data_IF_776218868509
#
_entry.id   IF_776218868509
#
_cell.length_a   1.000
_cell.length_b   1.000
_cell.length_c   1.000
_cell.angle_alpha   90.00
_cell.angle_beta   90.00
_cell.angle_gamma   90.00
#
_symmetry.space_group_name_H-M   'P 1'
#
loop_
_entity.id
_entity.type
_entity.pdbx_description
1 polymer ?
#
# COMPACT_ATOMS: atom_id res chain seq x y z
N UNK A 1 -9.71 40.51 40.09
CA UNK A 1 -10.14 39.65 39.27
C UNK A 1 -9.23 39.50 37.90
N UNK A 2 -7.97 38.52 38.15
CA UNK A 2 -6.64 39.11 37.25
C UNK A 2 -7.18 37.37 35.93
N UNK A 3 -7.72 37.64 34.99
CA UNK A 3 -7.89 36.49 34.20
C UNK A 3 -6.52 36.41 33.61
N UNK A 4 -6.30 35.05 33.46
CA UNK A 4 -5.29 34.53 33.19
C UNK A 4 -5.08 33.44 31.50
N UNK A 5 -4.62 34.55 30.74
CA UNK A 5 -4.55 33.91 29.32
C UNK A 5 -3.66 32.46 29.60
N UNK A 6 -4.27 31.36 29.34
CA UNK A 6 -3.71 30.09 28.75
C UNK A 6 -2.63 30.02 27.45
N UNK A 7 -2.14 30.52 27.37
CA UNK A 7 -1.48 30.05 25.87
C UNK A 7 -1.08 28.54 25.63
N UNK A 8 -2.10 28.33 24.55
CA UNK A 8 -2.26 27.11 23.68
C UNK A 8 -0.89 26.84 23.09
N UNK A 9 -0.06 26.23 23.58
CA UNK A 9 1.34 25.55 23.44
C UNK A 9 1.37 24.81 21.97
N UNK A 10 1.31 24.97 20.96
CA UNK A 10 0.77 24.51 19.49
C UNK A 10 1.90 23.79 19.38
N UNK A 11 3.00 23.33 20.28
CA UNK A 11 4.49 22.88 19.85
C UNK A 11 4.22 21.87 18.85
N UNK A 12 4.95 22.26 17.11
CA UNK A 12 4.67 21.55 16.38
C UNK A 12 5.36 20.83 16.40
N UNK A 13 4.67 19.11 16.70
CA UNK A 13 5.84 17.70 16.69
C UNK A 13 6.54 17.79 15.72
N UNK A 14 7.40 17.98 15.66
CA UNK A 14 8.42 17.49 14.66
C UNK A 14 8.28 16.45 13.83
N UNK A 15 8.40 16.37 12.19
CA UNK A 15 7.77 15.41 11.50
C UNK A 15 9.32 13.83 12.38
N UNK A 16 8.09 12.94 12.48
CA UNK A 16 8.95 11.63 13.24
C UNK A 16 10.02 10.96 11.99
N UNK A 17 10.97 10.74 12.45
CA UNK A 17 11.73 10.26 11.13
C UNK A 17 10.78 8.65 10.45
N UNK A 18 11.66 8.69 9.45
CA UNK A 18 10.66 7.66 8.58
C UNK A 18 11.40 6.01 9.58
N UNK A 19 12.69 6.36 10.11
CA UNK A 19 13.28 5.07 10.89
C UNK A 19 12.24 5.15 12.43
N UNK A 20 11.93 6.43 12.82
CA UNK A 20 10.91 6.00 14.14
C UNK A 20 9.88 5.42 13.80
N UNK A 21 9.42 5.97 12.91
CA UNK A 21 8.08 5.13 12.48
C UNK A 21 8.28 3.64 12.13
N UNK A 22 8.98 3.36 11.71
CA UNK A 22 9.29 1.54 11.32
C UNK A 22 9.80 1.19 12.71
N UNK A 23 10.07 1.67 13.06
CA UNK A 23 10.62 1.19 14.69
C UNK A 23 9.77 0.72 15.82
N UNK A 24 8.51 2.09 15.69
CA UNK A 24 7.22 2.28 16.55
C UNK A 24 6.41 1.21 16.09
N UNK A 25 6.77 0.31 14.87
CA UNK A 25 5.65 -0.49 13.92
C UNK A 25 6.33 -1.69 14.18
N UNK A 26 7.47 -2.22 14.08
CA UNK A 26 8.28 -3.05 14.35
C UNK A 26 7.82 -3.49 15.68
N UNK A 27 8.12 -2.89 17.02
CA UNK A 27 7.82 -2.69 17.96
C UNK A 27 6.64 -3.17 18.78
N UNK A 28 6.02 -2.66 17.95
CA UNK A 28 4.09 -2.69 18.03
C UNK A 28 3.73 -4.38 17.65
N UNK A 29 4.40 -4.56 16.67
CA UNK A 29 4.19 -5.89 15.91
C UNK A 29 4.91 -6.96 17.36
N UNK A 30 5.91 -6.73 17.74
CA UNK A 30 6.57 -7.87 18.35
C UNK A 30 5.76 -7.68 19.76
N UNK A 31 5.16 -6.68 20.20
CA UNK A 31 4.41 -6.73 21.86
C UNK A 31 2.69 -7.44 21.15
N UNK A 32 2.25 -7.25 20.02
CA UNK A 32 0.95 -7.91 19.84
C UNK A 32 1.44 -9.13 19.64
N UNK A 33 2.21 -9.32 18.85
CA UNK A 33 2.17 -11.03 18.60
C UNK A 33 3.45 -11.70 18.82
N UNK A 34 4.14 -11.09 19.84
CA UNK A 34 5.42 -12.09 19.81
C UNK A 34 6.34 -12.24 18.68
N UNK A 35 7.67 -12.90 19.04
CA UNK A 35 8.44 -13.47 17.99
C UNK A 35 7.62 -14.84 17.77
N UNK A 36 8.65 -15.30 16.74
CA UNK A 36 7.46 -16.63 16.04
C UNK A 36 8.24 -17.98 16.98
N UNK A 37 7.50 -18.75 17.23
CA UNK A 37 8.21 -19.89 18.43
C UNK A 37 9.09 -20.80 17.25
N UNK A 38 9.55 -21.56 17.91
CA UNK A 38 10.68 -22.46 17.30
C UNK A 38 9.69 -23.43 16.01
N UNK A 39 8.58 -24.06 16.58
CA UNK A 39 7.59 -24.43 15.74
C UNK A 39 7.07 -23.64 14.55
N UNK A 40 6.46 -22.60 15.14
CA UNK A 40 5.87 -21.86 13.95
C UNK A 40 7.26 -21.36 12.52
N UNK A 41 8.57 -21.24 13.00
CA UNK A 41 9.13 -20.97 12.46
C UNK A 41 9.80 -22.54 11.28
N UNK A 42 9.72 -23.64 12.14
CA UNK A 42 10.08 -25.40 11.59
C UNK A 42 8.85 -25.34 10.49
N UNK A 43 7.46 -25.25 10.53
CA UNK A 43 6.25 -25.24 10.05
C UNK A 43 6.27 -24.43 8.96
N UNK A 44 6.93 -23.00 9.01
CA UNK A 44 6.85 -22.35 7.85
C UNK A 44 8.01 -22.65 6.42
N UNK A 45 9.04 -23.09 7.24
CA UNK A 45 10.27 -23.63 6.17
C UNK A 45 9.78 -25.17 5.86
N UNK A 46 9.11 -26.38 6.77
CA UNK A 46 8.24 -27.30 5.96
C UNK A 46 7.30 -26.93 4.91
N UNK A 47 6.57 -25.86 5.05
CA UNK A 47 5.68 -25.47 4.17
C UNK A 47 6.32 -24.80 2.88
N UNK A 48 7.38 -24.03 2.64
CA UNK A 48 8.58 -23.10 2.02
C UNK A 48 8.98 -24.42 1.08
N UNK A 49 9.56 -25.51 1.72
CA UNK A 49 10.07 -26.74 0.92
C UNK A 49 8.97 -27.92 -0.06
N UNK A 50 7.53 -27.63 0.56
CA UNK A 50 6.62 -28.46 0.22
C UNK A 50 6.56 -30.03 0.98
N UNK A 51 6.87 -29.91 1.92
CA UNK A 51 7.21 -31.09 3.27
C UNK A 51 5.83 -31.27 3.67
N UNK A 52 5.20 -30.29 4.06
CA UNK A 52 3.68 -29.50 4.86
C UNK A 52 3.12 -29.31 3.96
N UNK A 53 1.65 -29.61 3.47
CA UNK A 53 0.75 -28.60 2.97
C UNK A 53 -0.29 -27.87 4.50
N UNK A 54 -0.26 -26.75 3.22
CA UNK A 54 -0.44 -25.39 4.66
C UNK A 54 -1.55 -25.89 4.89
N UNK A 55 -2.84 -26.36 4.00
CA UNK A 55 -4.11 -25.92 4.07
C UNK A 55 -4.75 -28.04 4.86
N UNK A 56 -4.07 -28.62 4.66
CA UNK A 56 -3.98 -29.80 5.62
C UNK A 56 -3.32 -29.52 6.94
N UNK A 57 -2.93 -28.90 7.01
CA UNK A 57 -1.93 -28.48 8.64
C UNK A 57 -3.01 -27.59 9.14
N UNK A 58 -3.64 -26.58 8.56
CA UNK A 58 -4.56 -25.66 9.08
C UNK A 58 -6.17 -26.33 9.22
N UNK A 59 -6.78 -27.30 8.75
CA UNK A 59 -7.67 -28.29 8.79
C UNK A 59 -7.43 -29.41 9.98
N UNK A 60 -6.25 -29.85 10.04
CA UNK A 60 -6.36 -30.29 11.33
C UNK A 60 -6.17 -29.59 12.56
N UNK A 61 -5.36 -28.84 12.66
CA UNK A 61 -5.26 -27.41 14.12
C UNK A 61 -6.70 -26.98 14.36
N UNK A 62 -7.14 -27.50 13.32
CA UNK A 62 -8.79 -26.56 13.31
C UNK A 62 -9.49 -27.80 14.44
N UNK A 63 -9.71 -28.97 13.23
CA UNK A 63 -10.57 -30.47 14.14
C UNK A 63 -9.92 -30.47 15.18
N UNK A 64 -8.69 -30.50 15.40
CA UNK A 64 -7.91 -30.82 16.76
C UNK A 64 -9.01 -29.55 18.23
N UNK A 65 -9.17 -28.36 17.86
CA UNK A 65 -9.01 -26.74 18.52
C UNK A 65 -8.16 -26.47 18.89
N UNK A 66 -7.08 -26.37 18.46
CA UNK A 66 -5.61 -25.84 18.50
C UNK A 66 -5.60 -24.98 17.91
N UNK A 67 -6.31 -24.51 16.95
CA UNK A 67 -5.35 -22.99 15.77
C UNK A 67 -5.59 -21.88 16.55
N UNK A 68 -4.62 -20.77 15.83
CA UNK A 68 -3.82 -19.75 16.61
C UNK A 68 -3.69 -19.13 16.25
N UNK A 69 -3.28 -17.57 15.87
CA UNK A 69 -3.39 -16.50 15.29
C UNK A 69 -1.56 -16.63 14.87
N UNK A 70 -0.67 -17.43 15.40
CA UNK A 70 0.21 -17.83 14.77
C UNK A 70 0.44 -18.39 14.16
N UNK A 71 -0.40 -19.72 14.03
CA UNK A 71 -0.45 -20.45 13.16
C UNK A 71 -1.38 -19.98 11.62
N UNK A 72 -2.17 -19.55 11.89
CA UNK A 72 -2.66 -18.58 10.21
C UNK A 72 -1.35 -17.68 9.25
N UNK A 73 -1.07 -16.93 10.43
CA UNK A 73 0.31 -16.06 10.24
C UNK A 73 1.50 -16.93 9.59
N UNK A 74 2.04 -17.53 10.36
CA UNK A 74 2.79 -18.71 9.85
C UNK A 74 2.56 -20.06 8.39
N UNK A 75 1.20 -19.89 8.36
CA UNK A 75 0.67 -20.86 7.05
C UNK A 75 0.43 -19.49 5.69
N UNK A 76 -0.37 -18.31 6.25
CA UNK A 76 -0.03 -17.32 5.21
C UNK A 76 0.98 -17.03 4.52
N UNK A 77 2.27 -16.61 5.96
CA UNK A 77 4.10 -16.75 5.06
C UNK A 77 4.48 -17.70 4.08
N UNK A 78 4.44 -18.84 4.79
CA UNK A 78 4.75 -20.35 4.26
C UNK A 78 4.34 -20.32 3.00
N UNK A 79 2.82 -20.64 2.35
CA UNK A 79 2.54 -20.18 0.99
C UNK A 79 2.97 -18.99 0.08
N UNK A 80 2.73 -17.88 0.97
CA UNK A 80 3.10 -17.02 0.31
C UNK A 80 4.93 -16.78 -0.57
N UNK A 81 5.52 -17.50 0.78
CA UNK A 81 7.20 -17.39 0.05
C UNK A 81 7.06 -18.90 -0.93
N UNK A 82 6.54 -19.97 -0.45
CA UNK A 82 6.59 -20.81 -1.39
C UNK A 82 6.40 -20.65 -3.11
N UNK A 83 4.91 -20.06 -3.05
CA UNK A 83 4.38 -19.12 -4.24
C UNK A 83 5.67 -18.26 -4.39
N UNK A 84 6.50 -17.42 -3.98
CA UNK A 84 6.77 -16.36 -4.66
C UNK A 84 8.57 -17.17 -5.47
N UNK A 85 8.97 -18.38 -5.20
CA UNK A 85 9.70 -19.30 -6.38
C UNK A 85 9.60 -19.29 -7.71
N UNK A 86 7.79 -18.88 -7.69
CA UNK A 86 7.07 -18.91 -9.44
C UNK A 86 7.05 -17.74 -9.85
N UNK A 87 6.81 -17.92 -11.04
CA UNK A 87 6.64 -16.42 -12.32
C UNK A 87 5.68 -15.95 -11.64
N UNK A 88 5.53 -14.60 -11.54
CA UNK A 88 3.70 -14.03 -11.20
C UNK A 88 2.71 -14.83 -12.22
N UNK A 89 3.26 -14.68 -13.16
CA UNK A 89 2.29 -15.19 -14.29
C UNK A 89 1.99 -16.54 -14.03
N UNK A 90 2.25 -17.47 -13.59
CA UNK A 90 2.39 -18.40 -13.36
C UNK A 90 1.51 -19.22 -11.85
N UNK A 91 1.66 -18.16 -10.96
CA UNK A 91 1.20 -18.38 -9.39
C UNK A 91 -0.37 -18.75 -9.65
N UNK A 92 -1.36 -18.21 -10.28
CA UNK A 92 -2.69 -18.06 -10.52
C UNK A 92 -3.10 -19.55 -11.01
N UNK A 93 -2.14 -20.02 -12.16
CA UNK A 93 -2.24 -21.76 -12.56
C UNK A 93 -1.45 -22.43 -11.60
N UNK A 94 -1.18 -22.81 -11.05
CA UNK A 94 -0.40 -23.53 -9.58
C UNK A 94 -1.37 -23.68 -8.51
N UNK A 95 -1.86 -22.10 -8.41
CA UNK A 95 -2.82 -21.94 -7.35
C UNK A 95 -4.64 -23.01 -7.56
N UNK A 96 -4.85 -22.59 -8.74
CA UNK A 96 -5.63 -23.58 -9.38
C UNK A 96 -5.68 -24.86 -9.22
N UNK A 97 -4.95 -25.48 -10.26
CA UNK A 97 -4.16 -26.90 -10.26
C UNK A 97 -3.97 -27.58 -8.76
N UNK A 98 -3.79 -26.61 -7.61
CA UNK A 98 -3.54 -27.59 -6.31
C UNK A 98 -5.38 -27.13 -5.84
N UNK A 99 -6.19 -26.69 -6.29
CA UNK A 99 -7.78 -26.48 -5.69
C UNK A 99 -7.88 -26.95 -4.15
N UNK A 100 -7.18 -25.95 -3.69
CA UNK A 100 -7.04 -25.92 -2.19
C UNK A 100 -7.95 -24.88 -1.61
N UNK A 101 -8.90 -24.75 -0.57
CA UNK A 101 -9.58 -23.54 0.03
C UNK A 101 -8.70 -23.28 0.79
N UNK A 102 -7.31 -22.46 0.46
CA UNK A 102 -7.06 -22.36 1.71
C UNK A 102 -7.42 -20.83 2.41
N UNK A 103 -7.63 -19.71 1.92
CA UNK A 103 -7.91 -18.86 2.39
C UNK A 103 -9.64 -19.11 3.15
N UNK A 104 -10.24 -19.79 2.77
CA UNK A 104 -11.49 -20.56 3.39
C UNK A 104 -11.16 -20.51 4.34
N UNK A 105 -10.25 -21.38 4.03
CA UNK A 105 -10.21 -22.30 5.82
C UNK A 105 -9.55 -21.17 7.05
N UNK A 106 -9.42 -20.43 6.62
CA UNK A 106 -8.20 -19.29 7.58
C UNK A 106 -9.37 -18.51 7.33
N UNK A 107 -9.80 -17.82 6.89
CA UNK A 107 -10.93 -17.14 7.40
C UNK A 107 -12.47 -17.42 7.90
N UNK A 108 -12.85 -18.41 7.48
CA UNK A 108 -13.90 -19.43 8.28
C UNK A 108 -13.89 -19.72 9.77
N UNK A 109 -12.63 -19.53 10.67
CA UNK A 109 -12.16 -19.32 11.59
C UNK A 109 -11.60 -18.33 12.38
N UNK A 110 -11.32 -17.21 11.44
CA UNK A 110 -11.05 -15.70 11.81
C UNK A 110 -12.60 -14.77 11.67
N UNK A 111 -13.72 -15.17 10.92
CA UNK A 111 -14.90 -14.63 10.28
C UNK A 111 -15.35 -14.33 11.82
N UNK A 112 -15.54 -14.78 12.57
CA UNK A 112 -16.22 -14.99 13.57
C UNK A 112 -15.99 -14.06 14.95
N UNK A 113 -14.26 -14.59 15.10
CA UNK A 113 -13.49 -14.46 15.99
C UNK A 113 -12.89 -12.83 16.14
N UNK A 114 -13.36 -11.79 16.53
CA UNK A 114 -12.93 -10.48 16.48
C UNK A 114 -11.67 -10.65 17.24
N UNK A 115 -10.99 -11.65 18.48
CA UNK A 115 -9.92 -11.43 18.78
C UNK A 115 -9.15 -11.95 18.38
N UNK A 116 -9.21 -12.57 17.14
CA UNK A 116 -8.58 -13.39 16.27
C UNK A 116 -8.57 -12.30 14.86
N UNK A 117 -9.38 -11.80 14.11
CA UNK A 117 -8.88 -10.89 13.30
C UNK A 117 -8.36 -9.80 13.46
N UNK A 118 -9.24 -9.41 14.31
CA UNK A 118 -8.93 -7.41 15.06
C UNK A 118 -7.25 -7.06 14.32
N UNK A 119 -6.43 -8.01 15.74
CA UNK A 119 -4.94 -7.90 15.76
C UNK A 119 -4.52 -7.99 14.23
N UNK A 120 -5.14 -8.66 13.31
CA UNK A 120 -4.46 -9.20 12.49
C UNK A 120 -4.37 -7.79 11.57
N UNK A 121 -6.16 -7.16 11.11
CA UNK A 121 -6.05 -5.93 10.39
C UNK A 121 -5.27 -4.58 10.87
N UNK A 122 -5.37 -4.64 12.24
CA UNK A 122 -4.92 -3.34 13.02
C UNK A 122 -3.13 -3.75 12.98
N UNK A 123 -2.78 -4.49 13.33
CA UNK A 123 -1.21 -4.59 13.46
C UNK A 123 -0.11 -5.48 13.04
N UNK A 124 -0.93 -6.09 11.61
CA UNK A 124 -0.17 -7.25 10.90
C UNK A 124 -0.64 -6.91 9.53
N UNK A 125 0.12 -5.90 9.10
CA UNK A 125 -0.07 -5.79 7.89
C UNK A 125 0.12 -6.28 6.87
N UNK A 126 1.66 -6.98 6.95
CA UNK A 126 2.22 -8.14 6.16
C UNK A 126 1.27 -9.29 5.75
N UNK A 127 0.21 -10.00 7.05
CA UNK A 127 -0.06 -11.10 6.60
C UNK A 127 -1.54 -10.76 6.38
N UNK A 128 -1.82 -9.77 6.81
CA UNK A 128 -3.10 -8.86 5.98
C UNK A 128 -3.34 -8.92 4.44
N UNK A 129 -1.93 -8.72 4.23
CA UNK A 129 -1.59 -8.98 2.80
C UNK A 129 -1.39 -10.15 1.97
N UNK A 130 -1.20 -10.61 2.77
CA UNK A 130 -1.14 -12.54 1.74
C UNK A 130 -2.26 -13.03 2.17
N UNK A 131 -3.16 -12.49 3.33
CA UNK A 131 -4.59 -13.35 3.58
C UNK A 131 -5.80 -12.53 2.05
N UNK A 132 -5.49 -11.36 1.97
CA UNK A 132 -6.32 -10.25 0.94
C UNK A 132 -6.00 -11.30 -0.37
N UNK A 133 -4.26 -11.55 -0.47
CA UNK A 133 -3.89 -12.20 -1.70
C UNK A 133 -4.42 -13.24 -2.06
N UNK A 134 -4.58 -14.57 -1.12
CA UNK A 134 -5.34 -15.71 -1.28
C UNK A 134 -6.80 -15.57 -0.86
N UNK A 135 -7.33 -14.85 -0.45
CA UNK A 135 -8.93 -14.21 -0.51
C UNK A 135 -9.51 -13.95 -1.66
N UNK A 136 -9.04 -12.68 -2.13
CA UNK A 136 -9.40 -12.65 -3.47
C UNK A 136 -9.25 -13.63 -4.83
N UNK A 137 -7.97 -14.39 -4.80
CA UNK A 137 -7.96 -15.32 -5.28
C UNK A 137 -8.77 -16.43 -5.27
N UNK A 138 -9.53 -17.05 -3.80
CA UNK A 138 -10.34 -17.75 -4.21
C UNK A 138 -11.62 -17.05 -4.29
N UNK A 139 -11.77 -16.08 -4.26
CA UNK A 139 -13.36 -15.42 -4.88
C UNK A 139 -14.01 -14.77 -3.12
N UNK A 140 -13.30 -14.53 -2.16
CA UNK A 140 -13.63 -14.01 -1.20
C UNK A 140 -13.90 -12.27 -0.87
N UNK A 141 -13.41 -11.32 -1.60
CA UNK A 141 -13.70 -10.52 -1.84
C UNK A 141 -15.17 -9.59 -0.45
N UNK A 142 -16.24 -10.72 -0.50
CA UNK A 142 -17.46 -10.07 -0.30
C UNK A 142 -17.09 -10.26 1.32
N UNK A 143 -16.05 -10.77 2.02
CA UNK A 143 -15.89 -11.16 3.36
C UNK A 143 -14.73 -9.78 3.98
N UNK A 144 -13.84 -9.54 2.72
CA UNK A 144 -13.12 -8.60 3.43
C UNK A 144 -13.99 -7.09 3.43
N UNK A 145 -15.07 -6.77 2.37
CA UNK A 145 -15.45 -5.69 2.15
C UNK A 145 -16.51 -5.99 4.24
N UNK A 146 -17.25 -7.18 4.19
CA UNK A 146 -17.87 -7.28 5.16
C UNK A 146 -16.82 -6.63 6.40
N UNK A 147 -15.77 -7.21 6.82
CA UNK A 147 -14.87 -6.74 7.51
C UNK A 147 -14.80 -5.45 7.88
N UNK A 148 -14.73 -4.53 6.78
CA UNK A 148 -14.49 -2.83 6.91
C UNK A 148 -16.10 -2.39 7.16
N UNK A 149 -17.08 -3.27 7.49
CA UNK A 149 -18.14 -2.81 8.08
C UNK A 149 -18.20 -3.15 9.75
N UNK A 150 -17.11 -4.41 9.76
CA UNK A 150 -17.27 -4.78 11.10
C UNK A 150 -16.95 -3.44 12.54
N UNK A 151 -17.37 -3.67 13.49
CA UNK A 151 -16.87 -2.62 14.78
C UNK A 151 -15.35 -3.76 15.17
N UNK A 152 -14.45 -3.16 15.90
CA UNK A 152 -13.84 -3.57 16.36
C UNK A 152 -13.88 -3.01 18.03
N UNK A 153 -14.02 -3.54 19.27
CA UNK A 153 -14.07 -3.61 20.54
C UNK A 153 -12.31 -3.06 21.06
N UNK A 154 -11.61 -2.08 20.50
CA UNK A 154 -10.50 -1.75 21.02
C UNK A 154 -10.75 -0.41 21.70
N UNK A 155 -10.17 -0.19 22.46
CA UNK A 155 -10.05 1.03 23.49
C UNK A 155 -9.89 2.34 22.66
N UNK A 156 -10.57 3.38 22.81
CA UNK A 156 -11.36 4.48 22.10
C UNK A 156 -9.30 5.28 22.27
N UNK A 157 -8.88 5.47 20.84
CA UNK A 157 -7.67 5.92 20.38
C UNK A 157 -7.62 7.45 19.43
N UNK A 158 -8.30 8.37 19.89
CA UNK A 158 -8.69 9.10 18.63
C UNK A 158 -8.05 8.94 17.18
N UNK A 159 -6.54 8.88 17.42
CA UNK A 159 -6.17 9.24 15.59
C UNK A 159 -5.97 8.20 15.01
N UNK A 160 -6.68 6.66 16.03
CA UNK A 160 -6.28 5.17 15.03
C UNK A 160 -7.51 4.53 14.91
N UNK A 161 -8.35 4.80 15.39
CA UNK A 161 -9.70 4.49 15.46
C UNK A 161 -10.27 3.76 14.03
N UNK A 162 -9.89 3.87 13.00
CA UNK A 162 -10.26 3.40 11.76
C UNK A 162 -9.21 3.02 10.62
N UNK A 163 -7.59 3.98 10.80
CA UNK A 163 -6.70 3.97 10.14
C UNK A 163 -6.36 2.09 9.61
N UNK A 164 -7.04 0.99 10.32
CA UNK A 164 -6.53 -0.37 10.16
C UNK A 164 -7.98 -0.66 8.57
N UNK A 165 -9.19 0.08 8.28
CA UNK A 165 -9.81 -0.33 7.57
C UNK A 165 -9.43 0.46 5.98
N UNK A 166 -8.29 1.55 6.40
CA UNK A 166 -7.51 2.11 5.09
C UNK A 166 -6.87 1.00 5.13
N UNK A 167 -5.95 0.45 6.04
CA UNK A 167 -5.02 -0.24 5.71
C UNK A 167 -5.44 -1.33 4.60
N UNK A 168 -6.66 -2.27 5.51
CA UNK A 168 -7.17 -3.28 4.69
C UNK A 168 -7.60 -3.12 3.35
N UNK A 169 -8.44 -1.60 2.87
CA UNK A 169 -8.40 -1.71 1.91
C UNK A 169 -7.08 -1.45 0.34
N UNK A 170 -6.02 -0.92 1.69
CA UNK A 170 -4.97 -0.79 0.60
C UNK A 170 -4.49 -2.40 0.33
N UNK A 171 -4.87 -3.17 1.10
CA UNK A 171 -4.42 -4.65 1.16
C UNK A 171 -4.84 -5.14 0.20
N UNK A 172 -6.36 -4.92 -0.27
CA UNK A 172 -6.99 -5.49 -0.87
C UNK A 172 -6.95 -4.78 -2.42
N UNK A 173 -6.93 -3.85 -2.62
CA UNK A 173 -5.92 -3.44 -3.49
C UNK A 173 -4.90 -3.46 -4.43
N UNK A 174 -3.81 -3.90 -3.20
CA UNK A 174 -2.17 -4.21 -3.64
C UNK A 174 -2.40 -6.23 -4.03
N UNK A 175 -3.38 -6.99 -3.81
CA UNK A 175 -3.58 -8.38 -3.46
C UNK A 175 -4.50 -8.33 -5.36
N UNK A 176 -5.08 -7.52 -5.73
CA UNK A 176 -5.92 -7.11 -6.76
C UNK A 176 -4.53 -7.19 -7.97
N UNK A 177 -4.10 -5.62 -7.44
CA UNK A 177 -2.69 -6.06 -8.46
C UNK A 177 -1.75 -6.83 -8.17
N UNK A 178 -1.71 -7.53 -7.47
CA UNK A 178 -0.53 -8.56 -7.47
C UNK A 178 -0.46 -9.65 -8.76
N UNK A 179 -1.99 -9.72 -8.53
CA UNK A 179 -3.10 -11.23 -9.37
C UNK A 179 -3.14 -10.87 -10.62
N UNK A 180 -3.26 -9.42 -11.22
CA UNK A 180 -3.12 -8.80 -12.72
C UNK A 180 -1.98 -9.72 -13.36
N UNK A 181 -2.47 -10.71 -14.57
CA UNK A 181 -0.96 -10.99 -15.29
C UNK A 181 -0.94 -10.16 -16.48
N UNK A 182 -2.19 -9.90 -17.21
CA UNK A 182 -2.71 -8.57 -17.89
C UNK A 182 -1.45 -7.11 -17.78
N UNK A 183 -1.17 -7.45 -16.87
CA UNK A 183 -0.59 -5.81 -16.35
C UNK A 183 -1.35 -4.63 -16.74
N UNK A 184 -2.44 -4.71 -16.01
CA UNK A 184 -3.86 -3.86 -16.06
C UNK A 184 -4.25 -3.60 -13.95
N UNK A 185 -4.47 -2.36 -14.12
CA UNK A 185 -5.05 -1.80 -12.52
C UNK A 185 -6.40 -2.23 -12.54
N UNK A 186 -7.09 -2.17 -13.21
CA UNK A 186 -8.75 -2.77 -13.54
C UNK A 186 -9.26 -2.89 -12.31
N UNK A 187 -9.04 -4.15 -11.92
CA UNK A 187 -9.60 -4.44 -10.32
C UNK A 187 -9.24 -4.25 -9.56
N UNK A 188 -8.13 -3.59 -9.25
CA UNK A 188 -7.14 -2.83 -8.01
C UNK A 188 -8.01 -1.56 -8.01
N UNK A 189 -8.26 -0.46 -9.14
CA UNK A 189 -9.36 0.59 -9.23
C UNK A 189 -10.51 0.23 -9.16
N UNK A 190 -11.35 -0.71 -9.37
CA UNK A 190 -12.89 -1.25 -9.29
C UNK A 190 -13.14 -0.95 -7.85
N UNK A 191 -11.94 -2.17 -7.38
CA UNK A 191 -11.90 -2.33 -5.46
C UNK A 191 -12.36 -1.08 -4.80
N UNK A 192 -11.41 0.12 -5.43
CA UNK A 192 -11.03 1.03 -4.29
C UNK A 192 -12.05 2.11 -4.84
N UNK A 193 -12.69 2.13 -5.97
CA UNK A 193 -14.03 2.78 -6.35
C UNK A 193 -15.44 1.99 -5.45
N UNK A 194 -15.44 0.76 -5.60
CA UNK A 194 -17.02 -0.16 -4.56
C UNK A 194 -17.05 0.52 -3.65
N UNK A 195 -15.20 0.67 -2.59
CA UNK A 195 -15.44 0.76 -1.54
C UNK A 195 -15.52 2.20 -1.29
N UNK A 196 -15.22 3.05 -2.13
CA UNK A 196 -15.58 4.68 -2.18
C UNK A 196 -16.66 4.69 -1.95
N UNK A 197 -17.33 4.05 -3.02
CA UNK A 197 -19.17 4.33 -3.55
C UNK A 197 -19.77 3.78 -2.43
N UNK A 198 -19.41 2.70 -1.66
CA UNK A 198 -20.16 2.16 -0.01
C UNK A 198 -20.15 3.58 1.27
N UNK A 199 -18.68 3.96 0.84
CA UNK A 199 -18.41 5.31 2.01
C UNK A 199 -19.07 6.21 1.57
N UNK A 200 -19.47 6.53 0.69
CA UNK A 200 -20.02 7.82 0.26
C UNK A 200 -21.22 7.95 0.49
N UNK A 201 -22.15 6.51 -0.01
CA UNK A 201 -23.02 5.85 0.28
C UNK A 201 -23.53 5.95 2.03
N UNK A 202 -22.98 5.75 2.66
CA UNK A 202 -22.87 5.55 4.09
C UNK A 202 -23.24 7.04 4.99
N UNK A 203 -21.94 7.57 4.29
CA UNK A 203 -21.97 9.23 5.10
C UNK A 203 -23.41 9.82 4.73
N UNK A 204 -23.83 9.70 3.46
CA UNK A 204 -24.88 10.55 3.10
C UNK A 204 -26.55 9.62 3.56
N UNK A 205 -26.81 8.38 3.76
CA UNK A 205 -27.57 7.75 4.86
C UNK A 205 -27.93 8.68 6.35
N UNK A 206 -26.50 8.29 6.89
CA UNK A 206 -26.90 8.91 8.36
C UNK A 206 -26.52 10.11 8.95
N UNK A 207 -27.03 10.55 9.59
CA UNK A 207 -26.44 11.61 10.65
C UNK A 207 -25.06 11.28 11.03
N UNK A 208 -24.58 12.83 10.85
CA UNK A 208 -22.79 12.59 11.58
C UNK A 208 -22.50 12.29 12.69
N UNK A 209 -23.46 12.22 13.68
CA UNK A 209 -23.43 11.25 15.27
C UNK A 209 -23.73 9.73 15.06
N UNK A 210 -24.16 9.35 13.86
CA UNK A 210 -24.82 8.06 13.78
C UNK A 210 -24.15 7.37 12.87
N UNK A 211 -22.96 8.31 11.93
CA UNK A 211 -22.33 7.58 10.69
C UNK A 211 -21.77 6.11 11.26
N UNK A 212 -21.78 4.78 10.61
CA UNK A 212 -21.08 3.71 10.91
C UNK A 212 -19.55 4.29 10.40
N UNK A 213 -18.85 3.57 10.79
CA UNK A 213 -17.29 3.75 10.99
C UNK A 213 -16.28 3.68 9.89
N UNK A 214 -17.26 3.30 8.68
CA UNK A 214 -16.84 2.81 7.53
C UNK A 214 -16.88 3.88 6.66
N UNK A 215 -18.14 4.95 7.32
CA UNK A 215 -18.16 6.44 6.54
C UNK A 215 -16.36 6.72 6.64
N UNK A 216 -15.40 6.76 7.91
CA UNK A 216 -14.56 7.38 8.34
C UNK A 216 -13.61 6.80 7.44
N UNK A 217 -13.53 5.91 6.66
CA UNK A 217 -12.41 5.30 5.96
C UNK A 217 -11.54 5.91 4.84
N UNK A 218 -10.32 6.12 5.52
CA UNK A 218 -9.43 6.88 4.58
C UNK A 218 -9.17 6.39 3.38
N UNK A 219 -9.06 6.42 1.94
CA UNK A 219 -8.42 5.84 0.99
C UNK A 219 -7.30 6.27 0.60
N UNK A 220 -6.80 7.23 1.57
CA UNK A 220 -5.41 7.48 1.39
C UNK A 220 -4.24 6.44 1.43
N UNK A 221 -4.46 5.47 2.12
CA UNK A 221 -3.71 4.24 1.59
C UNK A 221 -3.62 3.50 0.15
N UNK A 222 -5.00 3.52 -0.09
CA UNK A 222 -4.82 2.78 -1.51
C UNK A 222 -4.62 3.56 -2.81
N UNK A 223 -5.02 5.10 -2.61
CA UNK A 223 -4.08 5.64 -3.49
C UNK A 223 -2.87 5.79 -3.43
N UNK A 224 -1.91 5.68 -2.33
CA UNK A 224 -0.43 5.39 -2.56
C UNK A 224 -0.14 4.13 -2.47
N UNK A 225 -0.70 2.83 -3.14
CA UNK A 225 -0.92 1.93 -3.58
C UNK A 225 -0.59 2.04 -5.23
N UNK A 226 -1.70 2.20 -5.56
CA UNK A 226 -2.03 2.31 -6.65
C UNK A 226 -1.27 3.29 -7.24
N UNK A 227 -0.87 4.45 -7.11
CA UNK A 227 0.49 5.08 -7.15
C UNK A 227 1.33 4.96 -7.52
N UNK A 228 1.82 4.12 -6.51
CA UNK A 228 3.38 3.42 -6.43
C UNK A 228 3.16 2.00 -7.91
N UNK A 229 2.25 1.40 -8.17
CA UNK A 229 1.77 0.47 -8.62
C UNK A 229 2.02 0.85 -9.94
N UNK A 230 1.11 2.29 -10.65
CA UNK A 230 1.58 3.10 -11.73
C UNK A 230 2.60 3.21 -12.16
N UNK A 231 3.23 3.94 -11.19
CA UNK A 231 4.92 4.35 -10.93
C UNK A 231 6.36 3.25 -11.87
N UNK A 232 5.34 1.74 -11.40
CA UNK A 232 6.18 1.11 -11.94
C UNK A 232 6.09 0.99 -13.36
N UNK A 233 5.42 1.04 -14.44
CA UNK A 233 5.54 1.19 -15.54
C UNK A 233 4.89 -0.22 -16.41
N UNK A 234 4.86 -0.92 -15.52
CA UNK A 234 3.99 -2.32 -15.38
C UNK A 234 2.79 -2.28 -16.58
N UNK A 235 1.98 -1.40 -15.76
CA UNK A 235 0.60 -1.59 -15.86
C UNK A 235 -0.30 -0.65 -17.08
N UNK A 236 0.10 -0.87 -18.53
CA UNK A 236 0.11 -0.23 -18.99
C UNK A 236 -1.08 -0.60 -19.80
N UNK A 237 -2.16 -1.51 -19.54
CA UNK A 237 -3.05 -2.16 -20.13
C UNK A 237 -4.25 -1.26 -19.49
N UNK A 238 -3.84 -0.84 -17.82
CA UNK A 238 -5.30 -0.51 -17.80
C UNK A 238 -6.33 0.16 -18.62
N UNK A 239 -7.43 0.42 -18.30
CA UNK A 239 -8.38 1.01 -18.86
C UNK A 239 -8.15 2.40 -18.67
N UNK A 240 -8.64 3.24 -19.69
CA UNK A 240 -8.25 4.43 -19.88
C UNK A 240 -8.94 5.75 -19.19
N UNK A 241 -10.11 5.07 -19.07
CA UNK A 241 -11.35 5.79 -18.32
C UNK A 241 -11.07 5.79 -16.70
N UNK A 242 -10.77 4.15 -16.02
CA UNK A 242 -10.86 4.13 -15.25
C UNK A 242 -9.21 4.70 -14.38
N UNK A 243 -8.13 4.70 -15.16
CA UNK A 243 -6.95 5.71 -14.94
C UNK A 243 -7.24 6.78 -14.66
N UNK A 244 -8.31 7.86 -15.89
CA UNK A 244 -8.50 9.01 -15.73
C UNK A 244 -9.22 9.41 -14.18
N UNK A 245 -10.47 8.51 -14.13
CA UNK A 245 -10.90 8.94 -13.14
C UNK A 245 -10.33 8.52 -11.71
N UNK A 246 -9.56 7.98 -11.66
CA UNK A 246 -8.17 7.14 -10.54
C UNK A 246 -7.59 8.73 -10.14
N UNK A 247 -6.77 8.88 -11.76
CA UNK A 247 -6.05 9.98 -11.29
C UNK A 247 -6.78 11.40 -11.19
N UNK A 248 -8.01 11.84 -11.44
CA UNK A 248 -9.21 13.14 -10.60
C UNK A 248 -9.38 12.38 -9.22
N UNK A 249 -9.34 11.80 -9.11
CA UNK A 249 -9.57 11.01 -7.59
C UNK A 249 -8.38 11.32 -6.82
N UNK A 250 -7.33 10.92 -7.17
CA UNK A 250 -5.74 10.91 -6.67
C UNK A 250 -5.32 12.46 -6.34
N UNK A 251 -5.48 13.24 -7.00
CA UNK A 251 -5.15 14.57 -6.90
C UNK A 251 -6.17 15.54 -6.26
N UNK A 252 -7.45 15.19 -5.71
CA UNK A 252 -8.00 15.83 -4.89
C UNK A 252 -7.86 15.58 -3.86
N UNK A 253 -7.68 14.53 -3.46
CA UNK A 253 -7.22 14.09 -2.22
C UNK A 253 -5.63 15.25 -1.41
N UNK A 254 -6.46 16.35 -0.64
CA UNK A 254 -5.62 17.68 0.40
C UNK A 254 -4.72 18.02 -0.75
N UNK A 255 -4.63 20.22 -1.16
CA UNK A 255 -3.72 20.87 -1.09
C UNK A 255 -4.19 22.22 0.15
N UNK A 256 -3.85 22.14 1.21
CA UNK A 256 -3.96 23.39 1.65
C UNK A 256 -2.29 23.45 2.29
N UNK A 257 -1.33 22.79 2.24
CA UNK A 257 0.07 23.36 2.28
C UNK A 257 1.06 22.78 1.18
N UNK A 258 1.96 23.68 1.22
CA UNK A 258 3.20 24.08 -0.05
C UNK A 258 4.02 22.82 0.08
N UNK A 259 4.00 21.89 0.55
CA UNK A 259 4.46 20.70 1.05
C UNK A 259 3.15 19.48 -0.39
N UNK A 260 1.85 19.55 0.23
CA UNK A 260 1.14 19.03 -0.94
C UNK A 260 1.06 19.29 -1.89
N UNK A 261 1.74 20.62 -2.67
CA UNK A 261 0.71 21.14 -3.61
C UNK A 261 2.26 20.52 -4.33
N UNK A 262 3.77 20.48 -3.94
CA UNK A 262 4.79 19.74 -4.67
C UNK A 262 4.47 18.19 -4.59
N UNK A 263 3.76 17.44 -3.62
CA UNK A 263 3.50 16.25 -3.86
C UNK A 263 2.52 15.55 -5.10
N UNK A 264 1.50 17.00 -4.90
CA UNK A 264 0.39 17.23 -6.01
C UNK A 264 0.80 17.19 -7.53
N UNK A 265 1.92 18.05 -7.49
CA UNK A 265 2.22 18.44 -9.02
C UNK A 265 3.63 17.13 -9.63
N UNK A 266 4.32 16.41 -8.59
CA UNK A 266 5.26 15.47 -9.08
C UNK A 266 4.09 14.03 -9.08
N UNK A 267 3.10 14.03 -8.62
CA UNK A 267 2.09 12.95 -8.41
C UNK A 267 1.33 13.29 -9.88
N UNK A 268 1.30 14.49 -10.26
CA UNK A 268 0.75 14.56 -11.72
C UNK A 268 1.42 14.34 -12.81
N UNK A 269 1.90 14.72 -12.85
CA UNK A 269 3.31 14.48 -13.68
C UNK A 269 3.78 12.66 -13.96
N UNK A 270 3.66 12.18 -12.63
CA UNK A 270 3.67 10.78 -13.04
C UNK A 270 2.60 10.15 -13.36
N UNK A 271 1.19 10.42 -12.88
CA UNK A 271 0.28 9.97 -13.95
C UNK A 271 0.21 10.18 -15.34
N UNK A 272 0.56 11.57 -15.48
CA UNK A 272 1.08 12.05 -17.44
C UNK A 272 2.16 10.83 -17.93
N UNK A 273 3.15 10.80 -17.13
CA UNK A 273 4.35 9.74 -18.11
C UNK A 273 4.00 8.26 -18.39
N UNK A 274 2.62 7.82 -17.39
CA UNK A 274 2.67 6.73 -17.36
C UNK A 274 1.03 6.30 -17.73
N UNK A 275 0.49 7.24 -18.20
CA UNK A 275 -0.76 7.16 -18.84
C UNK A 275 -1.12 6.01 -20.13
N UNK A 276 -2.30 5.42 -19.87
CA UNK A 276 -2.02 3.99 -20.84
C UNK A 276 -1.49 4.29 -22.37
N UNK A 277 -2.64 5.25 -22.99
CA UNK A 277 -3.03 5.46 -24.27
C UNK A 277 -2.04 6.91 -24.81
N UNK A 278 -1.91 7.89 -23.50
CA UNK A 278 -1.52 9.51 -24.28
C UNK A 278 -0.32 9.82 -23.14
N UNK A 279 0.98 8.76 -23.09
CA UNK A 279 1.94 8.91 -22.32
C UNK A 279 2.64 10.40 -22.20
N UNK A 280 3.01 11.37 -21.67
CA UNK A 280 3.29 12.60 -21.59
C UNK A 280 4.35 13.09 -20.52
N UNK A 281 5.57 13.98 -21.15
CA UNK A 281 6.48 14.54 -20.45
C UNK A 281 6.50 15.54 -19.62
N UNK A 282 5.43 16.92 -20.71
CA UNK A 282 5.81 17.98 -20.19
C UNK A 282 5.33 18.23 -19.15
N UNK A 283 4.41 17.70 -17.85
CA UNK A 283 4.49 17.57 -16.84
C UNK A 283 4.93 17.18 -15.71
N UNK A 284 5.88 16.84 -16.05
CA UNK A 284 7.80 16.13 -15.43
C UNK A 284 8.64 16.93 -15.82
N UNK A 285 8.63 17.62 -16.82
CA UNK A 285 9.65 19.12 -17.10
C UNK A 285 9.09 20.20 -16.60
N UNK A 286 8.00 20.49 -16.52
CA UNK A 286 7.61 21.36 -15.66
C UNK A 286 7.82 21.25 -14.29
N UNK A 287 7.62 20.83 -13.87
CA UNK A 287 7.77 19.75 -12.26
C UNK A 287 8.99 19.95 -11.90
N UNK A 288 10.16 19.16 -12.67
CA UNK A 288 11.75 19.96 -12.53
C UNK A 288 12.43 21.16 -12.87
N UNK A 289 11.68 21.90 -13.36
CA UNK A 289 11.74 23.22 -13.98
C UNK A 289 11.19 24.34 -12.96
N UNK A 290 10.35 24.06 -12.30
CA UNK A 290 9.15 24.81 -11.48
C UNK A 290 10.36 24.82 -9.74
N UNK A 291 11.03 23.51 -9.36
CA UNK A 291 11.11 23.03 -8.38
C UNK A 291 12.27 22.41 -7.86
N UNK A 292 13.21 21.90 -8.62
CA UNK A 292 14.58 21.58 -9.07
C UNK A 292 15.02 22.22 -9.36
N UNK A 293 15.14 22.80 -10.68
CA UNK A 293 16.00 24.15 -10.52
C UNK A 293 16.05 24.96 -10.39
N UNK A 294 15.43 25.63 -9.25
CA UNK A 294 15.68 26.87 -8.39
C UNK A 294 15.88 26.39 -7.25
N UNK A 295 16.16 24.76 -6.71
CA UNK A 295 17.04 24.72 -5.58
C UNK A 295 18.42 25.03 -5.92
N UNK A 296 19.13 25.64 -5.07
CA UNK A 296 20.46 26.53 -5.01
C UNK A 296 21.33 25.68 -4.21
N UNK A 297 20.86 24.73 -3.10
CA UNK A 297 22.01 24.23 -2.42
C UNK A 297 21.62 23.02 -2.29
N UNK A 298 22.37 21.64 -1.90
CA UNK A 298 21.74 20.25 -1.18
C UNK A 298 20.89 20.03 -0.66
N UNK A 299 20.72 20.96 0.56
CA UNK A 299 19.90 20.76 1.48
C UNK A 299 18.55 21.03 1.12
N UNK A 300 18.83 22.22 0.28
CA UNK A 300 16.93 22.41 -0.49
C UNK A 300 16.35 21.09 -1.15
N UNK A 301 17.27 20.43 -1.99
CA UNK A 301 17.09 19.11 -3.12
C UNK A 301 16.67 17.96 -2.20
N UNK A 302 17.70 17.92 -0.90
CA UNK A 302 17.44 16.87 -0.21
C UNK A 302 15.71 17.34 0.69
N UNK A 303 15.38 18.27 0.76
CA UNK A 303 13.89 19.19 1.75
C UNK A 303 12.88 18.63 0.18
N UNK A 304 13.28 18.74 -0.75
CA UNK A 304 12.08 18.85 -2.31
C UNK A 304 11.89 17.12 -2.42
N UNK A 305 13.36 16.31 -2.61
CA UNK A 305 12.90 14.89 -3.09
C UNK A 305 12.10 14.62 -1.31
N UNK A 306 12.60 14.70 -0.35
CA UNK A 306 11.48 13.59 1.07
C UNK A 306 10.27 14.63 0.88
N UNK A 307 9.86 15.91 0.56
CA UNK A 307 8.39 16.11 0.12
C UNK A 307 7.80 15.69 -0.93
N UNK A 308 8.29 15.59 -2.05
CA UNK A 308 7.91 14.06 -3.24
C UNK A 308 7.60 12.46 -2.81
N UNK A 309 8.63 12.96 -1.60
CA UNK A 309 8.46 10.94 -1.20
C UNK A 309 8.66 10.12 -2.33
N UNK A 310 9.84 10.19 -2.42
CA UNK A 310 10.57 9.41 -3.40
C UNK A 310 11.73 8.76 -2.93
N UNK A 311 11.48 7.57 -3.29
CA UNK A 311 12.11 6.36 -3.36
C UNK A 311 13.44 6.50 -3.97
N UNK A 312 14.59 5.87 -3.82
CA UNK A 312 15.58 6.03 -5.03
C UNK A 312 15.41 5.37 -6.35
N UNK A 313 14.41 4.07 -6.42
CA UNK A 313 13.95 3.51 -7.20
C UNK A 313 12.76 4.39 -8.08
N UNK A 314 11.87 4.93 -7.46
CA UNK A 314 10.65 6.02 -7.72
C UNK A 314 10.90 7.29 -8.70
N UNK A 315 12.22 7.67 -8.18
CA UNK A 315 12.97 8.69 -8.67
C UNK A 315 13.34 8.33 -9.84
N UNK A 316 14.53 7.18 -10.41
CA UNK A 316 15.54 6.63 -11.02
C UNK A 316 14.28 6.70 -12.45
N UNK A 317 13.07 5.92 -11.53
CA UNK A 317 12.15 5.51 -12.89
C UNK A 317 11.41 6.71 -13.68
N UNK A 318 11.18 7.91 -12.52
CA UNK A 318 10.17 8.61 -13.08
C UNK A 318 11.36 9.56 -14.37
N UNK A 319 12.26 9.92 -13.65
CA UNK A 319 13.41 10.35 -14.32
C UNK A 319 13.82 9.92 -16.04
N UNK A 320 14.12 8.45 -16.03
CA UNK A 320 14.31 7.48 -16.89
C UNK A 320 12.88 7.51 -17.84
N UNK A 321 12.02 7.85 -17.48
CA UNK A 321 10.64 7.30 -18.02
C UNK A 321 10.18 8.84 -18.48
N UNK A 322 10.53 10.22 -18.35
CA UNK A 322 10.34 11.37 -18.90
C UNK A 322 11.08 11.54 -19.78
N UNK A 323 12.56 11.44 -19.89
CA UNK A 323 13.95 11.53 -20.34
C UNK A 323 13.40 10.50 -21.90
N UNK A 324 13.10 9.09 -21.67
CA UNK A 324 12.53 8.77 -23.17
C UNK A 324 11.84 9.24 -23.49
N UNK A 325 10.30 9.53 -22.99
CA UNK A 325 9.18 10.27 -23.71
C UNK A 325 9.88 11.57 -24.58
N UNK A 326 10.49 12.59 -23.93
CA UNK A 326 11.54 13.40 -24.20
C UNK A 326 12.21 13.46 -25.37
N UNK A 327 13.14 12.48 -25.02
CA UNK A 327 13.66 12.27 -26.48
C UNK A 327 13.08 11.20 -27.38
N UNK A 328 11.64 10.97 -27.51
CA UNK A 328 10.71 10.29 -28.44
C UNK A 328 10.35 11.95 -29.57
N UNK A 329 9.82 12.84 -28.66
CA UNK A 329 9.13 13.72 -29.64
C UNK A 329 10.04 15.20 -29.80
N UNK A 330 11.14 14.78 -30.48
CA UNK A 330 12.25 15.52 -31.56
C UNK A 330 12.56 17.08 -30.12
N UNK A 331 12.27 16.55 -29.07
CA UNK A 331 12.51 17.76 -27.81
C UNK A 331 14.09 16.92 -27.22
N UNK A 332 14.90 17.02 -27.90
CA UNK A 332 16.33 16.46 -27.13
C UNK A 332 17.15 17.10 -26.34
N UNK A 333 16.70 18.58 -26.11
CA UNK A 333 17.02 19.67 -25.29
C UNK A 333 16.75 19.47 -23.82
N UNK A 334 14.91 19.22 -23.64
CA UNK A 334 14.36 18.74 -22.85
C UNK A 334 14.54 17.38 -21.85
N UNK A 335 15.08 16.38 -22.72
CA UNK A 335 15.46 15.12 -22.58
C UNK A 335 16.81 15.19 -21.54
N UNK A 336 17.60 16.23 -21.77
CA UNK A 336 19.01 16.58 -21.26
C UNK A 336 19.16 16.88 -19.92
N UNK A 337 18.32 18.20 -20.08
CA UNK A 337 18.03 18.62 -18.71
C UNK A 337 16.91 17.58 -18.11
N UNK A 338 16.01 17.00 -18.13
CA UNK A 338 15.15 16.10 -17.42
C UNK A 338 16.27 15.08 -16.57
N UNK A 339 17.88 14.72 -17.53
CA UNK A 339 18.35 13.96 -16.83
C UNK A 339 19.50 14.31 -16.13
N UNK A 340 20.17 15.87 -16.64
CA UNK A 340 20.61 16.58 -15.46
C UNK A 340 20.20 16.97 -14.22
N UNK A 341 18.41 17.52 -14.32
CA UNK A 341 17.81 17.29 -12.62
C UNK A 341 18.14 15.98 -12.40
N UNK A 342 17.70 15.11 -12.75
CA UNK A 342 17.58 14.17 -12.25
C UNK A 342 19.08 13.64 -11.53
N UNK A 343 19.74 13.90 -11.86
CA UNK A 343 21.36 13.07 -11.20
C UNK A 343 21.20 14.07 -10.46
N UNK A 344 21.21 15.44 -10.47
CA UNK A 344 21.58 16.35 -9.22
C UNK A 344 20.84 16.19 -8.03
N UNK A 345 19.30 15.39 -7.79
CA UNK A 345 18.11 14.92 -6.97
C UNK A 345 18.91 13.66 -6.45
N UNK A 346 19.77 12.25 -7.42
CA UNK A 346 20.32 11.95 -7.11
C UNK A 346 21.34 11.47 -5.83
N UNK A 347 22.26 12.84 -6.49
CA UNK A 347 23.41 12.84 -5.40
C UNK A 347 22.90 13.40 -4.20
N UNK A 348 21.88 14.28 -4.22
CA UNK A 348 21.58 13.88 -2.48
C UNK A 348 21.07 13.41 -1.81
N UNK A 349 20.94 11.89 -2.57
CA UNK A 349 20.67 10.89 -1.39
C UNK A 349 20.97 10.46 -0.54
N UNK A 350 20.17 10.44 0.72
CA UNK A 350 20.57 9.88 1.94
C UNK A 350 20.25 8.49 1.42
N UNK A 351 20.56 7.71 2.11
CA UNK A 351 20.32 6.21 2.34
C UNK A 351 19.79 6.01 2.82
N UNK A 352 17.89 6.39 2.58
CA UNK A 352 16.65 5.73 3.24
C UNK A 352 16.84 4.38 3.42
N UNK A 353 16.68 3.79 4.81
CA UNK A 353 17.33 2.63 5.08
C UNK A 353 16.24 1.55 4.54
N UNK A 354 15.05 1.99 3.49
CA UNK A 354 14.51 0.75 3.23
C UNK A 354 14.98 -0.12 2.05
N UNK A 355 16.33 -0.06 1.53
CA UNK A 355 17.03 -1.01 1.42
C UNK A 355 17.28 -2.09 2.25
N UNK A 356 16.55 -2.44 3.13
CA UNK A 356 16.51 -3.59 4.06
C UNK A 356 15.55 -4.86 4.17
N UNK A 357 14.50 -4.36 3.11
CA UNK A 357 13.31 -4.82 2.84
C UNK A 357 14.07 -5.35 1.61
N UNK A 358 14.75 -5.72 1.13
CA UNK A 358 15.24 -6.26 -0.20
C UNK A 358 15.12 -8.05 -0.51
N UNK A 359 14.63 -8.40 1.03
CA UNK A 359 14.83 -10.35 1.23
C UNK A 359 12.92 -10.24 1.11
N UNK A 360 11.89 -9.44 0.53
CA UNK A 360 10.71 -9.73 -0.28
C UNK A 360 10.94 -9.73 -1.41
N UNK A 361 11.33 -10.77 -2.23
CA UNK A 361 10.82 -10.64 -3.87
C UNK A 361 9.42 -10.41 -4.01
N UNK A 362 8.82 -9.73 -4.70
CA UNK A 362 7.56 -9.65 -5.51
C UNK A 362 8.30 -10.32 -7.07
#
# INVERSE_FOLDING_TARGET
MTTAQQSEDTTALAPRSALEVAEVKAQRQLSTFGEYSPAAIRLKNDIVTDQVEATKHLQSVIADGTFTLETARVCLAGERERLAKYKRKERPAIMRSEGKPFARTIMTQLWTDEKLWGPLVSDDHLHTGNLCYFAIFEGLESFLVDWLRAEIDQPFVPEKEHMWRGHLLGSMVLAHAALSIGHELDEAIRCMFRVETLRRRLTAEAPEDQRPATAYLSLRPSVSILTKQIMTGQFRHTDERLYNEFCSLATRYRSKSYTERLEKNYRQAAFSLYHPKSPDHRLALACLKENVAQATTPEDLKILRNMMGLSNISLKRFILRAAYLASRSTHHADATFIREQGLRLQQVSTALPYDRYKTVGI
#
